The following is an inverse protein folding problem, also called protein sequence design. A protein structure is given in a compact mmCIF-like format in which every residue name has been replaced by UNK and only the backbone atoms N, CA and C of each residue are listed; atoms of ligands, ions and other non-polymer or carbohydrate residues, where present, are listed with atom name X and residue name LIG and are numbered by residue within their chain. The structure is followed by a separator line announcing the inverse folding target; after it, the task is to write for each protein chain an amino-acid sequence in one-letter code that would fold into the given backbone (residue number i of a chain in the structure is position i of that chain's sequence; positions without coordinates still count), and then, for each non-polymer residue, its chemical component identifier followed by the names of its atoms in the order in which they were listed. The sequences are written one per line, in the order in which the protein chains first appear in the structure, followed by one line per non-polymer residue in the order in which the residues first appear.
data_IF_312286388005
#
_entry.id   IF_312286388005
#
_cell.length_a   1.000
_cell.length_b   1.000
_cell.length_c   1.000
_cell.angle_alpha   90.00
_cell.angle_beta   90.00
_cell.angle_gamma   90.00
#
_symmetry.space_group_name_H-M   'P 1'
#
loop_
_entity.id
_entity.type
_entity.pdbx_description
1 polymer ?
#
# COMPACT_ATOMS: atom_id res chain seq x y z
N UNK A 1 -7.78 12.24 -7.03
CA UNK A 1 -6.65 11.60 -5.26
C UNK A 1 -5.79 11.60 -5.94
N UNK A 2 -4.84 11.38 -5.33
CA UNK A 2 -3.10 11.03 -5.04
C UNK A 2 -2.54 10.79 -6.21
N UNK A 3 -2.73 10.25 -7.52
CA UNK A 3 -2.21 9.61 -8.70
C UNK A 3 -2.90 10.54 -9.96
N UNK A 4 -4.33 10.32 -9.71
CA UNK A 4 -5.12 11.47 -10.71
C UNK A 4 -6.12 12.86 -10.33
N UNK A 5 -5.67 13.77 -11.30
CA UNK A 5 -6.11 15.08 -11.05
C UNK A 5 -7.79 14.28 -11.30
N UNK A 6 -8.77 15.92 -11.36
CA UNK A 6 -10.46 15.90 -11.53
C UNK A 6 -10.78 15.44 -12.60
N UNK A 7 -9.71 15.66 -14.18
CA UNK A 7 -10.22 15.24 -15.39
C UNK A 7 -9.63 14.00 -15.52
N UNK A 8 -8.96 12.73 -14.65
CA UNK A 8 -8.34 11.93 -14.60
C UNK A 8 -6.86 11.83 -15.59
N UNK A 9 -6.51 13.03 -15.65
CA UNK A 9 -4.85 13.33 -15.77
C UNK A 9 -4.30 12.39 -15.16
N UNK A 10 -2.62 11.84 -14.96
CA UNK A 10 -2.00 11.32 -14.04
C UNK A 10 -1.49 12.82 -13.61
N UNK A 11 -1.10 12.70 -12.33
CA UNK A 11 -0.51 14.02 -11.43
C UNK A 11 1.24 13.50 -11.80
N UNK A 12 1.54 14.79 -12.08
CA UNK A 12 3.27 14.12 -12.77
C UNK A 12 4.06 14.05 -11.38
N UNK A 13 3.52 14.94 -10.42
CA UNK A 13 4.56 14.79 -9.20
C UNK A 13 4.08 13.76 -8.11
N UNK A 14 3.30 13.08 -8.52
CA UNK A 14 2.71 12.22 -7.43
C UNK A 14 3.81 10.61 -7.63
N UNK A 15 4.36 10.65 -6.04
CA UNK A 15 5.42 9.42 -5.92
C UNK A 15 5.00 8.14 -6.98
N UNK A 16 3.20 7.52 -6.85
CA UNK A 16 2.82 6.36 -7.44
C UNK A 16 2.99 6.58 -8.85
N UNK A 17 3.46 7.74 -9.38
CA UNK A 17 3.55 7.97 -10.81
C UNK A 17 4.81 8.26 -11.20
N UNK A 18 5.77 8.03 -10.48
CA UNK A 18 6.89 8.13 -11.24
C UNK A 18 7.98 6.68 -10.55
N UNK A 19 7.78 6.23 -9.90
CA UNK A 19 8.44 4.83 -9.63
C UNK A 19 7.67 3.58 -10.17
N UNK A 20 8.79 3.26 -10.42
CA UNK A 20 8.76 1.64 -11.60
C UNK A 20 8.54 0.46 -10.44
N UNK A 21 7.25 -0.06 -10.80
CA UNK A 21 6.73 -0.91 -9.71
C UNK A 21 7.04 -2.07 -9.94
N UNK A 22 8.01 -2.63 -11.16
CA UNK A 22 8.79 -3.81 -11.09
C UNK A 22 9.97 -3.95 -10.05
N UNK A 23 10.01 -2.58 -10.14
CA UNK A 23 11.74 -2.35 -9.20
C UNK A 23 11.21 -2.25 -7.52
N UNK A 24 10.02 -1.08 -7.35
CA UNK A 24 9.59 -0.67 -6.14
C UNK A 24 8.09 -1.55 -5.44
N UNK A 25 8.64 -2.41 -5.40
CA UNK A 25 7.69 -3.54 -4.97
C UNK A 25 7.45 -3.87 -3.13
N UNK A 26 7.66 -2.92 -2.33
CA UNK A 26 7.73 -2.42 -1.23
C UNK A 26 6.79 -1.67 -0.77
N UNK A 27 5.35 -0.89 -0.44
CA UNK A 27 5.25 0.15 0.53
C UNK A 27 5.70 -0.01 1.51
N UNK A 28 6.49 1.20 2.05
CA UNK A 28 6.51 1.40 3.46
C UNK A 28 5.03 2.61 3.49
N UNK A 29 4.13 2.57 4.54
CA UNK A 29 3.18 2.92 4.98
C UNK A 29 2.98 3.82 6.24
N UNK A 30 2.57 4.60 6.51
CA UNK A 30 2.17 5.05 7.96
C UNK A 30 1.58 4.39 8.85
N UNK A 31 1.02 4.73 10.04
CA UNK A 31 -0.07 3.72 11.02
C UNK A 31 -1.33 3.46 10.86
N UNK A 32 -1.83 2.72 11.07
CA UNK A 32 -3.07 2.34 10.89
C UNK A 32 -3.56 2.35 9.09
N UNK A 33 -2.78 1.15 8.37
CA UNK A 33 -2.82 1.86 7.37
C UNK A 33 -3.98 0.42 6.76
N UNK A 34 -4.96 0.77 5.79
CA UNK A 34 -5.78 0.60 5.11
C UNK A 34 -7.33 0.35 6.26
N UNK A 35 -7.29 1.03 7.19
CA UNK A 35 -8.51 0.96 8.46
C UNK A 35 -9.82 1.75 7.29
N UNK A 36 -10.78 1.08 8.16
CA UNK A 36 -12.38 1.24 7.56
C UNK A 36 -12.99 0.30 7.22
N UNK A 37 -13.69 -0.12 6.37
CA UNK A 37 -15.01 -0.81 5.63
C UNK A 37 -14.37 -1.56 5.16
N UNK A 38 -14.50 -3.19 4.97
CA UNK A 38 -13.80 -4.32 4.50
C UNK A 38 -14.29 -3.71 3.20
N UNK A 39 -13.01 -3.95 2.25
CA UNK A 39 -13.09 -3.67 0.42
C UNK A 39 -11.73 -4.81 -0.12
N UNK A 40 -12.22 -5.88 -0.08
CA UNK A 40 -11.69 -6.90 -0.92
C UNK A 40 -10.61 -6.44 -2.05
N UNK A 41 -11.26 -5.69 -2.46
CA UNK A 41 -10.76 -5.52 -4.14
C UNK A 41 -9.69 -3.92 -3.71
N UNK A 42 -9.46 -3.63 -2.49
CA UNK A 42 -8.12 -2.94 -1.69
C UNK A 42 -6.48 -3.81 -2.30
N UNK A 43 -6.19 -4.73 -1.66
CA UNK A 43 -5.31 -5.74 -1.98
C UNK A 43 -5.05 -5.94 -3.32
N UNK A 44 -5.84 -6.15 -4.23
CA UNK A 44 -5.59 -6.40 -5.41
C UNK A 44 -5.39 -5.28 -6.42
N UNK A 45 -6.26 -4.15 -5.98
CA UNK A 45 -5.35 -3.12 -6.35
C UNK A 45 -3.75 -2.58 -6.31
N UNK A 46 -3.05 -3.12 -4.68
CA UNK A 46 -1.93 -3.10 -4.66
C UNK A 46 -0.85 -4.00 -5.79
N UNK A 47 -1.49 -4.90 -5.28
CA UNK A 47 -0.92 -6.09 -6.61
C UNK A 47 -1.02 -5.62 -7.58
N UNK A 48 -1.93 -5.93 -8.55
CA UNK A 48 -2.57 -5.10 -9.66
C UNK A 48 -1.21 -3.61 -10.10
N UNK A 49 -0.93 -2.79 -8.92
CA UNK A 49 -0.02 -2.14 -9.22
C UNK A 49 1.29 -2.39 -9.24
N UNK A 50 1.75 -3.66 -8.51
CA UNK A 50 2.90 -4.02 -8.58
C UNK A 50 3.66 -4.19 -7.28
N UNK A 51 2.96 -4.09 -6.24
CA UNK A 51 3.20 -3.94 -4.66
C UNK A 51 3.39 -5.57 -4.43
N UNK A 52 4.09 -5.88 -3.18
CA UNK A 52 4.16 -7.66 -2.88
C UNK A 52 4.14 -7.46 -1.32
N UNK A 53 4.09 -6.74 -0.98
CA UNK A 53 4.88 -6.18 0.85
C UNK A 53 4.82 -4.63 1.35
N UNK A 54 3.31 -4.87 2.04
CA UNK A 54 3.31 -3.65 2.70
C UNK A 54 4.06 -3.69 4.56
N UNK A 55 4.63 -2.45 4.67
CA UNK A 55 5.17 -2.47 6.00
C UNK A 55 4.60 -1.10 6.58
N UNK A 56 4.26 -1.57 7.52
CA UNK A 56 3.31 -0.03 8.48
C UNK A 56 3.82 -0.27 10.16
N UNK A 57 3.68 0.61 10.85
CA UNK A 57 3.72 0.11 12.39
C UNK A 57 2.35 -0.38 12.47
N UNK A 58 1.04 -0.39 11.86
CA UNK A 58 -0.14 -1.21 12.11
C UNK A 58 -1.07 -1.04 10.72
N UNK A 59 -1.73 -1.97 10.53
CA UNK A 59 -3.00 -2.53 9.57
C UNK A 59 -3.60 -3.15 9.92
N UNK A 60 -4.82 -2.75 9.54
CA UNK A 60 -6.30 -3.41 9.98
C UNK A 60 -6.45 -4.47 9.50
N UNK A 61 -7.13 -4.89 10.78
CA UNK A 61 -6.97 -6.83 11.05
C UNK A 61 -7.81 -7.56 9.51
N UNK A 62 -8.77 -6.76 9.21
CA UNK A 62 -9.57 -7.29 7.78
C UNK A 62 -9.17 -7.14 6.61
N UNK A 63 -8.49 -6.11 6.21
CA UNK A 63 -7.26 -5.79 5.58
C UNK A 63 -6.32 -6.68 5.27
N UNK A 64 -5.69 -7.26 6.18
CA UNK A 64 -4.25 -8.06 6.64
C UNK A 64 -5.11 -9.27 5.99
N UNK A 65 -6.12 -9.56 6.87
CA UNK A 65 -6.35 -11.14 6.51
C UNK A 65 -6.57 -11.73 4.55
N UNK A 66 -7.10 -10.34 4.07
CA UNK A 66 -8.23 -10.57 2.57
C UNK A 66 -6.23 -9.92 2.19
N UNK A 67 -5.01 -9.52 2.05
CA UNK A 67 -4.14 -9.32 2.00
C UNK A 67 -3.14 -10.39 1.68
N UNK A 68 -2.86 -11.43 2.77
CA UNK A 68 -2.48 -12.42 2.68
C UNK A 68 -3.38 -13.25 2.08
N UNK A 69 -4.33 -13.45 1.82
CA UNK A 69 -5.22 -14.63 1.07
C UNK A 69 -5.14 -14.37 -0.68
N UNK A 70 -4.40 -13.20 -0.86
CA UNK A 70 -4.53 -12.70 -2.29
C UNK A 70 -2.75 -12.42 -2.58
N UNK A 71 -2.18 -12.98 -1.40
CA UNK A 71 -0.24 -13.08 -2.13
C UNK A 71 0.10 -11.76 -1.94
N UNK A 72 -0.60 -10.69 -1.15
CA UNK A 72 0.49 -9.37 -0.85
C UNK A 72 0.74 -9.48 1.23
N UNK A 73 1.57 -9.06 1.10
CA UNK A 73 2.14 -9.51 2.41
C UNK A 73 2.40 -8.46 3.61
N UNK A 74 1.49 -8.44 4.66
CA UNK A 74 1.35 -7.24 5.33
C UNK A 74 2.47 -7.23 6.63
N UNK A 75 3.08 -6.54 6.80
CA UNK A 75 4.28 -6.45 7.65
C UNK A 75 4.30 -5.57 8.81
N UNK A 76 3.94 -5.90 9.86
CA UNK A 76 3.94 -4.68 11.24
C UNK A 76 5.52 -4.80 11.73
N UNK A 77 6.14 -3.52 12.14
CA UNK A 77 7.05 -3.44 12.55
C UNK A 77 6.90 -2.38 13.55
N UNK A 78 7.72 -2.52 14.83
CA UNK A 78 7.69 -1.07 15.70
C UNK A 78 8.44 0.14 15.33
N UNK A 79 7.90 0.87 16.08
CA UNK A 79 7.88 2.40 15.44
C UNK A 79 9.68 2.94 15.31
N UNK A 80 10.60 2.34 16.15
CA UNK A 80 11.91 2.49 15.77
C UNK A 80 12.36 2.02 14.29
N UNK A 81 12.08 0.46 14.52
CA UNK A 81 12.19 0.03 13.41
C UNK A 81 11.88 0.81 11.97
N UNK A 82 10.30 1.14 11.99
CA UNK A 82 9.73 2.17 10.73
C UNK A 82 10.39 3.18 10.47
N UNK A 83 10.74 4.13 11.81
CA UNK A 83 11.61 5.46 11.01
C UNK A 83 13.21 5.22 10.78
N UNK A 84 13.56 3.89 10.57
CA UNK A 84 14.74 3.63 9.89
C UNK A 84 14.73 3.25 8.68
N UNK A 85 13.26 2.54 8.07
CA UNK A 85 13.21 2.78 6.40
C UNK A 85 13.44 3.68 5.47
#
# INVERSE_FOLDING_TARGET
DWRYGPDGARLPDAQLNTIDPAEHRILVAGDNFACGSSREHAPWALLDYGFRVIVSTGIADIFASNALKNGLVPVIVDAETHARL
#
